data_IF_483729734050
#
_entry.id   IF_483729734050
#
_cell.length_a   1.000
_cell.length_b   1.000
_cell.length_c   1.000
_cell.angle_alpha   90.00
_cell.angle_beta   90.00
_cell.angle_gamma   90.00
#
_symmetry.space_group_name_H-M   'P 1'
#
loop_
_entity.id
_entity.type
_entity.pdbx_description
1 polymer ?
#
# COMPACT_ATOMS: atom_id res chain seq x y z
N UNK A 1 -33.26 7.93 -14.87
CA UNK A 1 -32.41 8.18 -13.67
C UNK A 1 -31.56 6.74 -13.30
N UNK A 2 -32.38 5.33 -13.18
CA UNK A 2 -31.53 4.15 -13.33
C UNK A 2 -30.51 4.15 -13.73
N UNK A 3 -30.64 4.26 -15.41
CA UNK A 3 -29.76 3.86 -16.33
C UNK A 3 -28.45 4.50 -15.98
N UNK A 4 -28.72 6.21 -15.77
CA UNK A 4 -27.48 6.87 -15.81
C UNK A 4 -26.73 6.19 -14.03
N UNK A 5 -27.48 6.12 -13.24
CA UNK A 5 -26.99 5.56 -11.88
C UNK A 5 -25.89 4.17 -11.79
N UNK A 6 -26.73 3.18 -13.08
CA UNK A 6 -26.35 1.54 -13.41
C UNK A 6 -24.78 2.26 -13.83
N UNK A 7 -25.35 3.10 -15.08
CA UNK A 7 -23.86 3.41 -15.45
C UNK A 7 -22.59 4.03 -14.74
N UNK A 8 -22.89 5.46 -13.70
CA UNK A 8 -22.21 5.33 -12.89
C UNK A 8 -21.30 4.60 -12.23
N UNK A 9 -22.55 3.19 -11.39
CA UNK A 9 -21.84 2.58 -11.18
C UNK A 9 -21.30 1.69 -11.42
N UNK A 10 -21.51 1.12 -12.61
CA UNK A 10 -20.83 0.44 -13.67
C UNK A 10 -18.50 1.04 -13.73
N UNK A 11 -18.93 2.50 -13.93
CA UNK A 11 -17.92 3.08 -14.12
C UNK A 11 -16.88 3.02 -12.93
N UNK A 12 -17.57 3.10 -11.54
CA UNK A 12 -16.87 3.49 -10.19
C UNK A 12 -16.21 1.96 -10.35
N UNK A 13 -16.83 0.67 -10.60
CA UNK A 13 -16.49 -0.52 -10.43
C UNK A 13 -15.07 -0.86 -11.15
N UNK A 14 -15.17 0.08 -12.56
CA UNK A 14 -13.72 0.02 -13.24
C UNK A 14 -12.41 0.65 -12.34
N UNK A 15 -12.83 2.22 -11.98
CA UNK A 15 -11.80 2.71 -10.76
C UNK A 15 -11.91 2.06 -9.33
N UNK A 16 -12.13 1.29 -9.26
CA UNK A 16 -12.27 0.29 -7.88
C UNK A 16 -11.16 -0.55 -8.28
N UNK A 17 -11.66 -1.31 -9.31
CA UNK A 17 -10.79 -2.24 -10.02
C UNK A 17 -8.99 -1.36 -10.26
N UNK A 18 -9.25 -0.89 -11.22
CA UNK A 18 -8.01 0.19 -11.05
C UNK A 18 -6.98 0.31 -9.91
N UNK A 19 -7.57 0.92 -9.01
CA UNK A 19 -6.85 0.98 -7.55
C UNK A 19 -6.54 -0.12 -6.68
N UNK A 20 -7.37 -1.12 -7.54
CA UNK A 20 -6.76 -2.88 -6.72
C UNK A 20 -5.15 -3.01 -7.15
N UNK A 21 -5.09 -2.78 -8.86
CA UNK A 21 -3.91 -2.56 -9.41
C UNK A 21 -3.16 -2.20 -8.90
N UNK A 22 -3.52 -0.63 -8.83
CA UNK A 22 -2.40 0.37 -8.03
C UNK A 22 -1.86 -0.03 -7.12
N UNK A 23 -2.61 -0.59 -6.15
CA UNK A 23 -1.99 -1.05 -4.47
C UNK A 23 -0.98 -2.15 -4.51
N UNK A 24 -1.18 -3.34 -5.50
CA UNK A 24 -0.44 -4.19 -5.79
C UNK A 24 0.64 -3.60 -6.23
N UNK A 25 0.90 -2.84 -7.60
CA UNK A 25 2.21 -2.06 -7.91
C UNK A 25 2.94 -1.55 -6.73
N UNK A 26 2.35 -0.53 -5.91
CA UNK A 26 2.70 -0.02 -4.65
C UNK A 26 3.51 -0.85 -3.42
N UNK A 27 3.02 -1.69 -3.68
CA UNK A 27 3.08 -2.87 -2.94
C UNK A 27 4.99 -4.00 -3.50
N UNK A 28 4.56 -3.79 -4.63
CA UNK A 28 5.36 -4.07 -5.46
C UNK A 28 7.08 -3.45 -5.29
N UNK A 29 6.53 -2.17 -5.73
CA UNK A 29 8.02 -0.97 -5.23
C UNK A 29 7.86 -0.61 -3.73
N UNK A 30 7.34 -0.88 -2.56
CA UNK A 30 7.72 -0.66 -1.06
C UNK A 30 8.72 -2.30 -0.85
N UNK A 31 8.33 -3.56 -1.47
CA UNK A 31 9.38 -4.70 -1.55
C UNK A 31 10.94 -4.29 -1.77
N UNK A 32 10.73 -3.77 -3.40
CA UNK A 32 11.70 -3.54 -4.21
C UNK A 32 12.42 -2.56 -3.16
N UNK A 33 11.85 -1.32 -2.78
CA UNK A 33 12.43 -0.56 -2.09
C UNK A 33 12.91 -1.00 -0.50
N UNK A 34 12.09 -1.23 0.20
CA UNK A 34 13.12 -2.25 1.25
C UNK A 34 13.96 -3.09 1.22
N UNK A 35 13.83 -4.07 -0.19
CA UNK A 35 14.87 -5.13 -0.68
C UNK A 35 16.39 -3.71 -0.68
N UNK A 36 16.26 -2.79 -1.52
CA UNK A 36 17.45 -2.22 -1.92
C UNK A 36 18.04 -1.38 -0.43
N UNK A 37 17.16 -1.49 0.53
CA UNK A 37 17.62 -0.40 1.83
C UNK A 37 18.48 -1.61 2.46
N UNK A 38 17.96 -2.92 2.86
CA UNK A 38 18.54 -4.04 2.65
C UNK A 38 20.37 -3.83 2.85
N UNK A 39 20.01 -4.23 1.60
CA UNK A 39 21.45 -4.04 0.75
C UNK A 39 22.23 -3.27 1.15
N UNK A 40 21.94 -1.55 1.12
CA UNK A 40 22.48 -0.97 1.47
C UNK A 40 23.11 -1.10 2.84
N UNK A 41 21.77 -0.96 3.86
CA UNK A 41 22.68 -1.15 5.49
C UNK A 41 23.55 -2.68 5.33
N UNK A 42 23.63 -3.63 4.43
CA UNK A 42 24.45 -4.57 4.22
C UNK A 42 25.77 -4.26 4.29
N UNK A 43 26.18 -3.19 3.21
CA UNK A 43 27.30 -2.73 2.43
C UNK A 43 27.99 -1.68 4.12
N UNK A 44 27.29 -0.88 4.43
CA UNK A 44 27.22 -0.41 5.46
C UNK A 44 27.91 -0.78 6.60
N UNK A 45 27.22 -2.04 7.37
CA UNK A 45 28.01 -3.27 8.10
C UNK A 45 28.71 -3.17 7.96
N UNK A 46 29.52 -4.25 6.56
CA UNK A 46 30.49 -4.32 6.35
C UNK A 46 32.08 -3.67 6.09
N UNK A 47 31.58 -2.06 5.54
CA UNK A 47 32.79 -1.10 6.29
C UNK A 47 32.60 -0.97 7.47
N UNK A 48 31.57 -0.78 8.31
CA UNK A 48 31.73 -0.45 9.49
C UNK A 48 32.88 -1.41 10.61
N UNK A 49 32.61 -2.82 9.60
CA UNK A 49 33.61 -3.41 10.35
C UNK A 49 34.78 -3.78 9.94
N UNK A 50 34.75 -3.00 8.34
CA UNK A 50 36.21 -3.56 8.04
C UNK A 50 37.16 -1.92 9.10
N UNK A 51 36.76 -0.48 8.79
CA UNK A 51 37.05 0.56 9.68
C UNK A 51 37.84 0.06 11.83
N UNK A 52 36.83 -0.90 12.08
CA UNK A 52 36.82 -1.52 13.19
C UNK A 52 38.16 -2.37 13.78
N UNK A 53 38.05 -3.26 12.33
CA UNK A 53 39.06 -3.97 12.31
C UNK A 53 40.82 -3.12 11.74
N UNK A 54 40.57 -1.92 11.46
CA UNK A 54 41.69 -1.26 11.40
C UNK A 54 42.10 -0.75 12.16
N UNK A 55 40.85 0.65 12.89
CA UNK A 55 41.28 0.72 14.39
C UNK A 55 41.89 -0.10 15.38
N UNK A 56 41.42 -1.08 15.45
CA UNK A 56 42.02 -1.94 16.22
C UNK A 56 43.27 -2.60 15.84
N UNK A 57 43.71 -2.45 14.69
CA UNK A 57 45.33 -2.71 14.16
C UNK A 57 46.25 -1.57 14.50
N UNK A 58 45.53 -0.15 14.60
CA UNK A 58 46.27 0.56 14.61
C UNK A 58 46.46 1.08 15.99
N UNK A 59 45.54 0.50 17.09
CA UNK A 59 45.51 0.71 18.60
C UNK A 59 46.93 -0.65 18.86
N UNK A 60 46.61 -1.55 18.40
CA UNK A 60 48.17 -2.55 18.28
C UNK A 60 48.99 -2.01 18.31
N UNK A 61 49.30 -1.39 17.03
CA UNK A 61 50.80 -0.78 16.48
C UNK A 61 50.99 0.41 17.45
N UNK A 62 50.48 1.06 17.94
CA UNK A 62 50.46 2.31 18.67
C UNK A 62 50.97 1.78 19.97
N UNK A 63 50.28 0.74 20.89
CA UNK A 63 50.55 0.59 21.79
C UNK A 63 52.30 -0.65 22.06
N UNK A 64 52.50 -1.10 20.53
CA UNK A 64 54.13 -1.89 20.71
C UNK A 64 54.91 -0.58 20.58
N UNK A 65 54.41 0.55 20.03
CA UNK A 65 55.08 1.39 19.98
C UNK A 65 55.62 2.58 21.04
N UNK A 66 54.48 2.60 21.87
CA UNK A 66 54.75 3.21 23.19
C UNK A 66 55.69 2.53 24.07
N UNK A 67 55.42 1.13 24.07
CA UNK A 67 56.60 0.37 24.77
C UNK A 67 57.77 0.05 24.49
N UNK A 68 58.24 0.54 23.05
CA UNK A 68 59.02 0.96 22.70
C UNK A 68 60.03 2.42 22.67
N UNK A 69 59.18 3.42 23.67
CA UNK A 69 58.90 5.14 23.95
C UNK A 69 59.14 5.68 22.35
N UNK A 70 58.74 4.97 21.08
CA UNK A 70 58.27 6.10 20.01
C UNK A 70 56.58 6.05 19.71
N UNK A 71 55.96 6.47 20.76
CA UNK A 71 54.84 6.80 20.90
C UNK A 71 54.26 7.29 22.24
N UNK A 72 53.39 8.30 22.65
CA UNK A 72 52.89 8.88 23.87
C UNK A 72 51.80 8.10 24.24
N UNK A 73 51.35 8.12 25.64
CA UNK A 73 50.13 7.52 25.77
C UNK A 73 48.97 8.02 25.54
N UNK A 74 49.24 9.36 25.33
CA UNK A 74 48.11 10.10 24.62
C UNK A 74 47.88 9.90 23.45
N UNK A 75 48.46 9.11 22.67
CA UNK A 75 48.36 8.89 21.05
C UNK A 75 47.18 7.71 21.48
N UNK A 76 48.07 6.83 22.16
CA UNK A 76 47.41 5.14 22.49
C UNK A 76 45.79 5.55 23.17
N UNK A 77 45.75 6.63 24.08
CA UNK A 77 44.32 7.02 24.75
C UNK A 77 43.36 7.50 23.36
N UNK A 78 43.83 8.25 22.80
CA UNK A 78 43.31 8.89 21.66
C UNK A 78 42.84 7.77 20.67
N UNK A 79 43.75 6.87 19.87
CA UNK A 79 43.35 5.66 19.18
C UNK A 79 42.24 5.14 20.08
N UNK A 80 42.43 4.56 21.08
CA UNK A 80 41.42 3.54 21.65
C UNK A 80 39.97 4.25 22.10
N UNK A 81 39.76 5.74 22.14
CA UNK A 81 38.62 6.16 22.30
C UNK A 81 38.18 6.14 20.22
N UNK A 82 38.89 6.42 19.27
CA UNK A 82 38.64 6.09 17.86
C UNK A 82 38.16 4.65 18.03
N UNK A 83 38.41 3.65 18.40
CA UNK A 83 38.29 2.20 18.02
C UNK A 83 36.73 2.62 19.15
N UNK A 84 36.89 2.80 19.91
CA UNK A 84 35.05 2.85 20.73
C UNK A 84 34.13 3.43 19.83
N UNK A 85 34.77 4.28 19.14
CA UNK A 85 33.17 5.48 18.18
C UNK A 85 33.15 4.42 16.96
N UNK A 86 34.50 3.48 16.15
CA UNK A 86 34.10 2.30 15.51
C UNK A 86 32.89 1.90 15.92
N UNK A 87 33.36 0.75 16.90
CA UNK A 87 32.93 -0.27 17.40
C UNK A 87 31.00 0.46 17.63
N UNK A 88 30.49 1.68 18.11
CA UNK A 88 29.60 2.04 18.71
C UNK A 88 29.01 2.47 17.10
N UNK A 89 29.65 2.84 16.18
CA UNK A 89 29.14 2.67 14.66
C UNK A 89 28.68 1.48 13.79
N UNK A 90 29.60 0.42 13.75
CA UNK A 90 29.40 -1.08 13.87
C UNK A 90 28.11 -1.30 14.41
N UNK A 91 27.88 -1.33 15.58
CA UNK A 91 26.31 -1.88 16.34
C UNK A 91 25.48 -1.04 16.13
N UNK A 92 25.43 0.16 15.82
CA UNK A 92 24.35 1.24 14.89
C UNK A 92 24.06 0.42 13.21
N UNK A 93 25.41 0.19 12.75
CA UNK A 93 24.85 -0.18 11.48
C UNK A 93 24.29 -1.68 11.42
N UNK A 94 24.61 -2.56 12.47
CA UNK A 94 23.86 -4.04 12.75
C UNK A 94 22.60 -3.81 13.18
N UNK A 95 22.17 -2.61 14.24
CA UNK A 95 20.65 -2.45 14.33
C UNK A 95 19.56 -1.99 13.23
N UNK A 96 20.67 -1.06 12.05
CA UNK A 96 19.83 -0.84 11.44
C UNK A 96 19.71 -1.56 10.38
N UNK A 97 20.13 -2.68 10.07
CA UNK A 97 20.01 -3.92 9.14
C UNK A 97 19.14 -4.86 9.57
N UNK A 98 19.09 -4.64 11.53
CA UNK A 98 18.10 -6.14 11.89
C UNK A 98 16.35 -5.36 11.80
N UNK A 99 16.72 -3.81 11.79
CA UNK A 99 15.37 -2.84 11.46
C UNK A 99 14.87 -3.52 10.03
N UNK A 100 15.79 -2.81 9.54
CA UNK A 100 15.20 -2.78 7.77
C UNK A 100 15.09 -4.49 7.56
N UNK A 101 15.59 -5.85 8.43
CA UNK A 101 15.19 -7.05 7.60
C UNK A 101 13.39 -7.26 8.56
N UNK A 102 13.11 -6.48 9.43
CA UNK A 102 11.76 -6.63 10.40
C UNK A 102 10.94 -6.03 9.45
N UNK A 103 11.11 -4.93 8.27
CA UNK A 103 10.48 -3.81 8.27
C UNK A 103 9.89 -4.92 6.90
N UNK A 104 11.14 -5.44 6.28
CA UNK A 104 10.64 -6.31 5.19
C UNK A 104 9.97 -7.27 5.37
N UNK A 105 9.85 -8.28 6.76
CA UNK A 105 9.52 -9.42 6.92
C UNK A 105 8.21 -8.94 7.19
N UNK A 106 8.03 -7.89 8.06
CA UNK A 106 6.45 -7.24 8.39
C UNK A 106 5.88 -6.90 6.68
N UNK A 107 6.23 -6.31 6.20
CA UNK A 107 5.56 -6.07 5.04
C UNK A 107 5.63 -6.89 4.07
N UNK A 108 6.05 -8.56 4.01
CA UNK A 108 5.76 -9.76 3.59
C UNK A 108 4.49 -10.58 4.52
N UNK A 109 4.31 -10.01 5.63
CA UNK A 109 3.64 -10.49 6.22
C UNK A 109 3.96 -11.87 6.74
N UNK A 110 5.03 -11.96 6.75
CA UNK A 110 6.09 -13.35 7.31
C UNK A 110 5.39 -14.24 8.94
N UNK A 111 4.78 -15.06 9.11
CA UNK A 111 4.57 -15.60 10.65
C UNK A 111 5.47 -15.91 11.40
N UNK A 112 6.50 -15.90 10.79
CA UNK A 112 8.09 -15.65 11.76
C UNK A 112 9.00 -15.81 11.29
N UNK A 113 9.75 -13.81 11.54
CA UNK A 113 10.68 -13.37 10.83
C UNK A 113 12.23 -13.91 11.40
N UNK A 114 11.97 -14.72 12.50
CA UNK A 114 13.66 -14.96 13.08
C UNK A 114 14.15 -16.37 12.10
N UNK A 115 15.40 -14.91 11.77
CA UNK A 115 16.16 -16.91 10.60
C UNK A 115 15.97 -15.69 9.48
N UNK A 116 15.01 -14.50 9.19
CA UNK A 116 15.08 -14.24 7.49
C UNK A 116 16.19 -13.61 7.19
N UNK A 117 16.43 -13.92 5.89
CA UNK A 117 17.42 -13.51 5.43
C UNK A 117 17.72 -13.08 3.88
N UNK A 118 18.21 -12.21 3.21
CA UNK A 118 18.14 -11.86 1.71
C UNK A 118 19.49 -12.29 1.36
N UNK A 119 19.04 -12.66 -0.01
CA UNK A 119 20.65 -13.29 -0.80
C UNK A 119 20.78 -11.75 -1.58
N UNK A 120 22.59 -11.40 -1.55
CA UNK A 120 23.12 -10.51 -2.11
C UNK A 120 22.88 -11.23 -4.00
N UNK A 121 22.66 -10.38 -4.46
CA UNK A 121 22.07 -10.57 -5.81
C UNK A 121 23.90 -9.90 -6.84
N UNK A 122 23.94 -11.21 -7.55
CA UNK A 122 25.27 -11.02 -8.62
C UNK A 122 24.64 -10.07 -9.68
N UNK A 123 24.23 -8.65 -9.70
CA UNK A 123 23.91 -7.74 -10.75
C UNK A 123 25.10 -6.92 -11.01
N UNK A 124 25.78 -7.00 -12.47
CA UNK A 124 26.01 -5.95 -12.92
C UNK A 124 25.18 -4.84 -13.72
N UNK A 125 25.57 -3.17 -12.97
CA UNK A 125 24.43 -2.52 -13.15
C UNK A 125 24.85 -1.97 -14.42
N UNK A 126 26.47 -2.46 -15.33
CA UNK A 126 26.73 -2.11 -16.73
C UNK A 126 25.44 -2.01 -17.34
N UNK A 127 24.99 -0.70 -18.50
CA UNK A 127 24.45 -0.96 -19.17
C UNK A 127 22.77 -0.73 -19.63
N UNK A 128 22.27 -0.06 -17.93
CA UNK A 128 20.98 0.20 -18.06
C UNK A 128 20.81 1.58 -18.93
N UNK A 129 20.48 1.34 -19.86
CA UNK A 129 20.00 2.69 -21.39
C UNK A 129 18.76 3.18 -20.54
N UNK A 130 18.78 4.52 -19.93
CA UNK A 130 18.04 5.34 -19.33
C UNK A 130 17.24 5.83 -20.62
N UNK A 131 15.97 5.69 -20.60
CA UNK A 131 15.26 5.72 -21.94
C UNK A 131 14.55 7.41 -21.89
N UNK A 132 14.91 8.12 -22.63
CA UNK A 132 14.20 9.64 -22.67
C UNK A 132 13.14 10.12 -21.69
N UNK A 133 13.32 10.49 -20.58
CA UNK A 133 12.33 11.20 -20.06
C UNK A 133 10.87 11.39 -20.55
N UNK A 134 10.93 12.28 -21.57
CA UNK A 134 9.40 11.96 -22.17
C UNK A 134 8.69 10.89 -22.96
N UNK A 135 9.52 10.21 -22.93
CA UNK A 135 9.10 8.26 -23.47
C UNK A 135 8.66 7.53 -22.82
N UNK A 136 9.07 8.04 -21.14
CA UNK A 136 8.75 7.31 -20.06
C UNK A 136 6.93 8.02 -19.65
N UNK A 137 7.44 9.20 -19.40
CA UNK A 137 6.17 9.88 -19.46
C UNK A 137 5.12 9.54 -20.41
N UNK A 138 5.23 9.68 -21.77
CA UNK A 138 3.98 9.01 -22.62
C UNK A 138 3.45 7.46 -22.13
N UNK A 139 4.38 6.74 -21.81
CA UNK A 139 4.36 5.08 -21.54
C UNK A 139 3.55 4.93 -20.30
N UNK A 140 4.17 5.86 -18.85
CA UNK A 140 3.28 6.20 -18.09
C UNK A 140 2.06 6.84 -17.85
N UNK A 141 1.47 7.60 -18.49
CA UNK A 141 0.35 8.11 -18.66
C UNK A 141 -0.86 6.91 -19.01
N UNK A 142 -0.14 6.21 -20.38
CA UNK A 142 -0.62 5.44 -20.91
C UNK A 142 -1.35 4.56 -19.83
N UNK A 143 -0.20 3.39 -19.43
CA UNK A 143 -0.37 2.33 -18.68
C UNK A 143 -0.37 2.59 -17.43
N UNK A 144 -0.41 4.27 -16.39
CA UNK A 144 -0.14 3.50 -15.04
C UNK A 144 -2.03 3.51 -14.50
N UNK A 145 -2.57 2.28 -13.82
CA UNK A 145 -3.62 2.04 -12.97
C UNK A 145 -4.38 3.34 -12.41
N UNK A 146 -3.53 4.42 -11.92
CA UNK A 146 -3.76 5.36 -11.14
C UNK A 146 -4.56 6.65 -11.77
N UNK A 147 -3.84 6.60 -13.26
CA UNK A 147 -4.39 7.28 -14.15
C UNK A 147 -5.97 6.72 -14.52
N UNK A 148 -5.71 5.97 -15.20
CA UNK A 148 -7.33 4.84 -15.29
C UNK A 148 -8.47 5.04 -14.97
N UNK A 149 -7.49 4.91 -13.11
CA UNK A 149 -8.83 4.79 -12.06
C UNK A 149 -9.43 6.36 -12.28
N UNK A 150 -8.16 7.33 -12.25
CA UNK A 150 -9.26 9.02 -12.07
C UNK A 150 -10.28 9.15 -13.46
N UNK A 151 -9.39 8.64 -15.05
CA UNK A 151 -10.52 8.81 -16.00
C UNK A 151 -11.86 8.03 -15.82
N UNK A 152 -11.89 7.02 -15.04
CA UNK A 152 -12.74 6.29 -14.96
C UNK A 152 -14.11 7.22 -13.88
N UNK A 153 -13.18 7.57 -12.96
CA UNK A 153 -14.13 8.72 -11.76
C UNK A 153 -14.65 10.20 -12.68
N UNK A 154 -13.78 10.30 -13.44
CA UNK A 154 -14.58 11.28 -14.01
C UNK A 154 -15.53 11.44 -14.84
N UNK A 155 -15.19 10.05 -15.58
CA UNK A 155 -17.07 9.76 -16.59
C UNK A 155 -17.83 9.13 -16.00
N UNK A 156 -17.53 8.43 -14.47
CA UNK A 156 -18.68 8.81 -13.49
C UNK A 156 -19.48 9.71 -13.06
N UNK A 157 -18.64 10.81 -12.64
CA UNK A 157 -19.25 11.92 -12.73
C UNK A 157 -20.11 12.80 -13.98
N UNK A 158 -20.14 12.56 -14.85
CA UNK A 158 -20.32 12.67 -15.80
C UNK A 158 -21.68 12.55 -15.79
N UNK A 159 -22.19 11.01 -15.42
CA UNK A 159 -23.26 10.74 -15.22
C UNK A 159 -24.08 11.44 -14.37
N UNK A 160 -23.12 11.30 -12.62
CA UNK A 160 -24.11 12.08 -11.55
C UNK A 160 -24.24 13.46 -11.99
N UNK A 161 -23.78 14.26 -13.09
CA UNK A 161 -24.24 15.61 -13.17
C UNK A 161 -25.33 15.39 -14.10
N UNK A 162 -25.89 14.33 -15.16
CA UNK A 162 -27.11 13.71 -16.02
C UNK A 162 -28.03 13.77 -14.92
N UNK A 163 -27.86 13.01 -14.02
CA UNK A 163 -28.51 12.61 -13.09
C UNK A 163 -29.11 13.58 -11.76
N UNK A 164 -28.73 14.70 -11.50
CA UNK A 164 -28.95 16.06 -11.09
C UNK A 164 -29.33 16.70 -12.19
N UNK A 165 -28.88 17.16 -13.00
CA UNK A 165 -29.97 17.59 -14.41
C UNK A 165 -31.31 17.03 -14.34
N UNK A 166 -31.49 15.67 -14.48
CA UNK A 166 -32.92 15.13 -14.40
C UNK A 166 -33.67 15.35 -13.49
N UNK A 167 -33.13 15.63 -12.08
CA UNK A 167 -33.51 15.56 -10.85
C UNK A 167 -34.41 17.01 -10.98
N UNK A 168 -34.00 18.28 -11.86
CA UNK A 168 -35.21 19.03 -12.20
C UNK A 168 -35.76 18.80 -12.87
N UNK A 169 -36.53 18.03 -13.61
CA UNK A 169 -37.69 17.97 -14.10
C UNK A 169 -38.76 17.29 -12.94
N UNK A 170 -39.90 17.71 -14.01
CA UNK A 170 -41.14 16.80 -12.63
C UNK A 170 -41.28 15.55 -13.24
N UNK A 171 -41.53 14.93 -11.80
CA UNK A 171 -41.84 13.22 -11.96
C UNK A 171 -43.50 12.93 -12.12
N UNK A 172 -43.58 12.36 -13.20
CA UNK A 172 -44.68 11.26 -12.86
C UNK A 172 -44.41 9.78 -12.42
N UNK A 173 -45.90 10.01 -11.70
CA UNK A 173 -45.82 8.88 -11.03
C UNK A 173 -47.08 7.97 -11.13
N UNK A 174 -47.24 7.22 -11.66
CA UNK A 174 -48.26 6.47 -11.62
C UNK A 174 -48.60 4.95 -10.73
N UNK A 175 -49.34 4.80 -10.06
CA UNK A 175 -49.45 3.60 -9.04
C UNK A 175 -51.00 2.94 -9.45
N UNK A 176 -50.85 1.48 -9.13
CA UNK A 176 -52.24 0.78 -9.53
C UNK A 176 -52.06 -0.49 -8.06
N UNK A 177 -53.11 -0.52 -7.51
CA UNK A 177 -53.88 -1.47 -6.53
C UNK A 177 -54.89 -2.57 -6.78
N UNK A 178 -54.72 -3.41 -6.36
CA UNK A 178 -56.01 -4.72 -6.26
C UNK A 178 -55.84 -4.23 -4.68
N UNK A 179 -57.46 -4.81 -3.96
CA UNK A 179 -57.30 -5.13 -2.59
C UNK A 179 -58.88 -5.48 -2.53
N UNK A 180 -58.87 -6.32 -1.30
CA UNK A 180 -59.56 -6.93 -0.88
C UNK A 180 -60.11 -7.06 0.48
N UNK A 181 -61.52 -6.53 1.09
CA UNK A 181 -61.38 -6.54 2.76
C UNK A 181 -62.11 -7.90 2.97
N UNK A 182 -61.74 -8.11 4.10
CA UNK A 182 -62.42 -9.65 5.03
C UNK A 182 -63.43 -9.08 5.95
N UNK A 183 -64.05 -8.85 6.68
CA UNK A 183 -64.65 -8.90 8.12
C UNK A 183 -65.74 -9.86 8.85
N UNK A 184 -65.64 -9.81 10.09
CA UNK A 184 -66.23 -10.39 10.62
C UNK A 184 -67.11 -9.81 11.68
N UNK A 185 -68.09 -9.65 12.22
CA UNK A 185 -69.10 -9.21 13.00
C UNK A 185 -70.10 -10.16 13.48
N UNK A 186 -69.57 -9.66 15.39
CA UNK A 186 -70.39 -11.26 15.94
C UNK A 186 -71.99 -10.90 16.15
N UNK A 187 -72.00 -9.78 15.48
CA UNK A 187 -73.77 -9.57 16.15
C UNK A 187 -74.62 -9.98 14.27
N UNK A 188 -74.47 -10.16 13.55
CA UNK A 188 -74.92 -10.63 12.21
C UNK A 188 -74.20 -11.55 11.55
N UNK A 189 -74.71 -12.42 10.58
CA UNK A 189 -74.15 -13.57 10.29
C UNK A 189 -73.82 -12.55 9.03
N UNK A 190 -72.27 -13.18 9.49
CA UNK A 190 -71.47 -12.02 8.10
C UNK A 190 -71.68 -13.41 6.42
N UNK A 191 -71.11 -13.04 5.41
CA UNK A 191 -70.88 -13.25 4.46
C UNK A 191 -69.72 -14.54 4.23
N UNK A 192 -70.01 -15.66 3.58
CA UNK A 192 -68.73 -16.79 3.58
C UNK A 192 -67.36 -15.84 3.36
N UNK A 193 -66.27 -16.08 3.43
CA UNK A 193 -64.92 -15.61 3.32
C UNK A 193 -64.71 -15.61 1.96
N UNK A 194 -65.07 -16.23 0.73
CA UNK A 194 -65.14 -16.58 -0.53
C UNK A 194 -65.86 -15.44 -1.28
N UNK A 195 -67.02 -15.25 -0.74
CA UNK A 195 -68.38 -14.13 -1.24
C UNK A 195 -67.41 -13.21 -0.68
N UNK A 196 -67.08 -12.99 0.49
CA UNK A 196 -66.45 -11.25 0.71
C UNK A 196 -65.01 -10.97 0.01
N UNK A 197 -64.49 -11.93 -0.18
CA UNK A 197 -62.97 -11.45 -1.16
C UNK A 197 -63.86 -10.65 -2.22
N UNK A 198 -64.60 -11.84 -3.22
CA UNK A 198 -65.86 -11.44 -4.27
C UNK A 198 -65.92 -9.95 -5.01
N UNK A 199 -66.67 -9.98 -3.94
CA UNK A 199 -67.81 -9.04 -3.51
C UNK A 199 -66.87 -7.44 -3.35
N UNK A 200 -66.07 -7.44 -1.80
CA UNK A 200 -65.36 -6.84 -1.64
C UNK A 200 -64.16 -6.31 -2.84
N UNK A 201 -63.95 -6.59 -3.87
CA UNK A 201 -62.92 -6.35 -4.43
C UNK A 201 -62.77 -4.93 -4.99
N UNK A 202 -61.50 -3.66 -5.03
CA UNK A 202 -61.72 -2.99 -5.03
C UNK A 202 -60.09 -2.70 -5.96
N UNK A 203 -60.45 -1.69 -7.13
CA UNK A 203 -59.06 -1.45 -8.04
C UNK A 203 -59.11 0.20 -7.42
N UNK A 204 -57.69 0.66 -7.52
CA UNK A 204 -57.00 1.57 -7.13
C UNK A 204 -56.10 1.95 -8.66
#
# INVERSE_FOLDING_TARGET
RINNSIKHDELNLKAVTADFQKAREDVSVAVAQAYVQILYNMELLDVARNQVSIDSLQVERLSAMELSGKASKVQVAQQKAALGQSRLSETQAANSLRLSLLDLSQLLELPNPEGFSIVRPSVSVDGLLLSNPEDIYAQAVACKPSIQAEQFRLDATEYSIRNAKGARLPSLMASGGLGTNYYTMSSHSSDPFADQIKNNFSQY
#
